data_IF_659824288119
#
_entry.id   IF_659824288119
#
_cell.length_a   1.000
_cell.length_b   1.000
_cell.length_c   1.000
_cell.angle_alpha   90.00
_cell.angle_beta   90.00
_cell.angle_gamma   90.00
#
_symmetry.space_group_name_H-M   'P 1'
#
loop_
_entity.id
_entity.type
_entity.pdbx_description
1 polymer ?
#
# COMPACT_ATOMS: atom_id res chain seq x y z
N UNK A 1 1.64 6.47 21.82
CA UNK A 1 1.47 4.83 22.15
C UNK A 1 0.61 4.14 22.65
N UNK A 2 -0.44 3.85 22.94
CA UNK A 2 -0.86 3.56 24.33
C UNK A 2 -0.96 1.76 23.89
N UNK A 3 -1.05 0.97 24.98
CA UNK A 3 -1.15 -0.33 24.96
C UNK A 3 -2.35 -0.72 24.26
N UNK A 4 -3.62 -0.30 24.12
CA UNK A 4 -5.22 0.30 23.08
C UNK A 4 -3.83 0.50 21.70
N UNK A 5 -3.78 1.29 21.36
CA UNK A 5 -3.45 1.42 19.94
C UNK A 5 -2.57 0.26 19.20
N UNK A 6 -1.30 -0.20 20.17
CA UNK A 6 -0.93 -1.58 19.46
C UNK A 6 -1.65 -2.50 19.58
N UNK A 7 -3.10 -2.81 20.46
CA UNK A 7 -3.93 -4.03 20.48
C UNK A 7 -4.72 -3.74 18.96
N UNK A 8 -5.54 -2.41 19.05
CA UNK A 8 -5.90 -2.63 17.45
C UNK A 8 -5.29 -2.70 16.31
N UNK A 9 -3.67 -2.18 15.95
CA UNK A 9 -3.02 -2.43 15.03
C UNK A 9 -2.90 -3.62 14.89
N UNK A 10 -2.49 -4.59 15.85
CA UNK A 10 -2.12 -5.82 15.86
C UNK A 10 -3.65 -6.54 15.17
N UNK A 11 -4.75 -6.02 15.74
CA UNK A 11 -6.05 -6.63 15.26
C UNK A 11 -6.03 -6.72 13.85
N UNK A 12 -5.98 -5.18 13.18
CA UNK A 12 -5.87 -4.84 11.83
C UNK A 12 -4.48 -5.79 10.87
N UNK A 13 -3.53 -5.78 11.84
CA UNK A 13 -2.80 -6.78 10.92
C UNK A 13 -2.73 -8.48 10.72
N UNK A 14 -3.75 -8.92 11.70
CA UNK A 14 -4.31 -9.98 11.69
C UNK A 14 -5.06 -10.55 11.45
N UNK A 15 -6.06 -9.24 10.52
CA UNK A 15 -7.20 -9.54 10.22
C UNK A 15 -6.41 -8.76 8.98
N UNK A 16 -5.95 -8.16 8.46
CA UNK A 16 -5.11 -8.01 6.63
C UNK A 16 -4.54 -9.61 6.25
N UNK A 17 -4.05 -10.24 7.53
CA UNK A 17 -3.48 -11.40 6.97
C UNK A 17 -4.34 -12.47 6.70
N UNK A 18 -4.80 -12.45 7.58
CA UNK A 18 -6.04 -13.65 8.15
C UNK A 18 -7.49 -13.47 6.98
N UNK A 19 -7.78 -12.86 6.32
CA UNK A 19 -9.27 -12.84 5.59
C UNK A 19 -8.92 -11.91 4.31
N UNK A 20 -10.19 -12.39 3.56
CA UNK A 20 -9.98 -12.15 2.03
C UNK A 20 -10.54 -10.54 2.09
N UNK A 21 -10.86 -9.66 3.26
CA UNK A 21 -11.44 -8.37 2.67
C UNK A 21 -10.31 -7.58 2.61
N UNK A 22 -8.93 -7.72 2.70
CA UNK A 22 -7.96 -7.38 1.32
C UNK A 22 -7.98 -6.87 0.29
N UNK A 23 -8.44 -8.06 -0.16
CA UNK A 23 -8.33 -8.14 -1.33
C UNK A 23 -9.97 -7.76 -2.26
N UNK A 24 -11.17 -7.76 -1.43
CA UNK A 24 -12.11 -7.03 -1.82
C UNK A 24 -11.91 -5.45 -1.67
N UNK A 25 -11.23 -4.80 -0.36
CA UNK A 25 -11.07 -3.41 -0.18
C UNK A 25 -10.20 -2.91 -1.36
N UNK A 26 -9.07 -3.86 -2.22
CA UNK A 26 -8.57 -3.11 -3.05
C UNK A 26 -9.49 -3.26 -4.78
N UNK A 27 -10.39 -4.30 -5.05
CA UNK A 27 -11.44 -3.81 -6.07
C UNK A 27 -12.54 -3.25 -5.68
N UNK A 28 -13.08 -2.77 -4.40
CA UNK A 28 -13.58 -1.72 -4.21
C UNK A 28 -13.20 -0.39 -4.14
N UNK A 29 -11.96 -0.04 -3.92
CA UNK A 29 -11.66 1.18 -3.82
C UNK A 29 -11.12 2.14 -5.32
N UNK A 30 -10.86 1.16 -6.26
CA UNK A 30 -11.00 1.19 -7.76
C UNK A 30 -11.96 1.69 -8.39
N UNK A 31 -13.47 0.95 -7.86
CA UNK A 31 -14.83 1.32 -8.16
C UNK A 31 -15.12 2.76 -7.63
N UNK A 32 -14.86 3.06 -6.53
CA UNK A 32 -15.33 4.36 -5.58
C UNK A 32 -14.63 5.57 -5.94
N UNK A 33 -13.36 5.13 -6.77
CA UNK A 33 -12.66 6.08 -7.58
C UNK A 33 -13.62 6.55 -8.61
N UNK A 34 -13.37 5.93 -9.62
CA UNK A 34 -14.83 6.19 -10.58
C UNK A 34 -16.24 7.18 -10.08
N UNK A 35 -16.38 6.62 -8.84
CA UNK A 35 -17.85 7.68 -8.58
C UNK A 35 -17.79 8.94 -8.27
N UNK A 36 -16.49 9.27 -7.24
CA UNK A 36 -15.49 10.53 -6.67
C UNK A 36 -15.19 11.35 -7.44
N UNK A 37 -15.15 11.22 -9.07
CA UNK A 37 -14.81 12.64 -9.76
C UNK A 37 -14.86 14.12 -9.04
N UNK A 38 -16.42 14.34 -8.30
CA UNK A 38 -16.53 15.25 -7.60
C UNK A 38 -15.52 16.19 -6.83
N UNK A 39 -14.17 15.45 -6.47
CA UNK A 39 -13.03 16.58 -5.56
C UNK A 39 -12.14 17.01 -6.40
N UNK A 40 -12.45 17.33 -7.59
CA UNK A 40 -11.24 17.78 -8.47
C UNK A 40 -11.42 19.13 -8.01
N UNK A 41 -12.44 20.16 -7.25
CA UNK A 41 -12.12 21.30 -7.05
C UNK A 41 -11.15 22.13 -5.68
N UNK A 42 -10.61 21.40 -5.45
CA UNK A 42 -9.72 21.20 -4.11
C UNK A 42 -7.99 21.89 -4.38
N UNK A 43 -7.39 21.12 -5.91
CA UNK A 43 -6.41 21.44 -6.12
C UNK A 43 -5.74 22.86 -6.55
N UNK A 44 -6.54 24.01 -6.27
CA UNK A 44 -6.38 25.04 -6.94
C UNK A 44 -5.84 26.24 -6.29
N UNK A 45 -5.78 25.93 -5.04
CA UNK A 45 -5.41 27.18 -3.65
C UNK A 45 -4.07 27.10 -3.24
N UNK A 46 -3.03 26.42 -3.56
CA UNK A 46 -1.80 26.30 -3.60
C UNK A 46 -1.00 27.12 -4.69
N UNK A 47 -0.46 28.02 -4.93
CA UNK A 47 0.33 28.84 -5.53
C UNK A 47 1.92 28.83 -5.60
N UNK A 48 2.39 28.16 -4.18
CA UNK A 48 4.02 28.29 -4.14
C UNK A 48 4.24 27.13 -4.52
N UNK A 49 3.95 26.12 -4.53
CA UNK A 49 4.39 24.71 -5.74
C UNK A 49 4.31 24.70 -6.70
N UNK A 50 4.24 25.69 -7.91
CA UNK A 50 4.44 25.39 -9.21
C UNK A 50 5.10 24.61 -10.08
N UNK A 51 6.59 24.90 -9.73
CA UNK A 51 7.59 24.62 -10.77
C UNK A 51 7.62 23.17 -10.29
N UNK A 52 7.58 22.79 -9.01
CA UNK A 52 7.36 21.41 -8.25
C UNK A 52 6.13 20.85 -8.60
N UNK A 53 4.82 21.24 -9.13
CA UNK A 53 4.00 20.10 -9.32
C UNK A 53 4.37 19.65 -10.67
N UNK A 54 4.75 20.75 -11.91
CA UNK A 54 5.19 20.73 -12.61
C UNK A 54 5.54 19.16 -13.18
N UNK A 55 6.92 19.38 -12.71
CA UNK A 55 7.76 18.28 -12.63
C UNK A 55 7.15 17.00 -12.06
N UNK A 56 6.84 16.94 -11.08
CA UNK A 56 6.29 16.11 -10.48
C UNK A 56 4.75 15.35 -11.79
N UNK A 57 4.21 16.18 -12.56
CA UNK A 57 3.00 15.93 -13.99
C UNK A 57 3.80 15.08 -14.46
N UNK A 58 5.07 15.75 -14.98
CA UNK A 58 5.47 15.41 -16.25
C UNK A 58 6.51 13.99 -15.61
N UNK A 59 6.48 14.11 -14.71
CA UNK A 59 7.02 11.95 -14.17
C UNK A 59 5.76 11.30 -13.77
N UNK A 60 4.52 11.89 -13.33
CA UNK A 60 3.37 11.00 -13.54
C UNK A 60 3.18 10.24 -15.04
N UNK A 61 2.99 11.49 -16.25
CA UNK A 61 2.72 11.29 -17.67
C UNK A 61 3.86 10.27 -17.83
N UNK A 62 5.23 10.28 -17.98
CA UNK A 62 6.23 9.58 -18.37
C UNK A 62 5.94 8.43 -17.24
N UNK A 63 5.85 8.32 -16.72
CA UNK A 63 5.41 6.90 -15.78
C UNK A 63 4.03 5.85 -16.38
N UNK A 64 3.27 6.59 -17.18
CA UNK A 64 1.96 6.08 -17.55
C UNK A 64 2.64 6.11 -18.88
N UNK A 65 3.32 6.88 -19.72
CA UNK A 65 3.89 5.77 -20.66
C UNK A 65 4.90 5.06 -20.57
N UNK A 66 5.55 4.26 -19.30
CA UNK A 66 6.53 3.43 -19.57
C UNK A 66 5.73 2.27 -19.06
N UNK A 67 4.32 2.30 -18.75
CA UNK A 67 2.94 1.04 -18.46
C UNK A 67 3.28 0.83 -17.11
N UNK A 68 3.39 1.94 -15.91
CA UNK A 68 2.88 1.74 -14.58
C UNK A 68 1.67 1.54 -14.06
N UNK A 69 0.57 1.62 -14.53
CA UNK A 69 -0.83 1.61 -14.59
C UNK A 69 -1.07 -0.23 -15.30
N UNK A 70 -0.33 -0.74 -14.22
CA UNK A 70 -1.00 -2.22 -14.77
C UNK A 70 -1.08 -3.29 -13.12
N UNK A 71 -1.55 -4.37 -13.46
CA UNK A 71 -1.99 -5.20 -12.26
C UNK A 71 -0.45 -5.10 -11.45
N UNK A 72 0.42 -5.54 -12.29
CA UNK A 72 1.74 -6.43 -12.15
C UNK A 72 2.67 -5.46 -11.15
N UNK A 73 2.22 -4.50 -11.26
CA UNK A 73 3.40 -2.78 -10.91
C UNK A 73 2.23 -2.33 -9.63
N UNK A 74 1.22 -2.74 -9.47
CA UNK A 74 0.48 -2.67 -8.15
C UNK A 74 0.59 -3.36 -7.22
N UNK A 75 0.41 -5.13 -7.87
CA UNK A 75 1.73 -6.15 -6.83
C UNK A 75 2.45 -6.55 -6.54
N UNK A 76 3.83 -5.42 -7.95
CA UNK A 76 4.93 -5.11 -7.27
C UNK A 76 4.95 -3.99 -5.71
N UNK A 77 4.31 -3.13 -6.03
CA UNK A 77 4.46 -1.92 -4.88
C UNK A 77 3.78 -2.76 -3.51
N UNK A 78 2.63 -3.37 -3.57
CA UNK A 78 2.13 -4.16 -2.31
C UNK A 78 3.43 -5.08 -2.15
N UNK A 79 4.06 -5.94 -2.85
CA UNK A 79 4.97 -7.16 -2.34
C UNK A 79 6.19 -6.40 -2.00
N UNK A 80 6.15 -4.96 -2.37
CA UNK A 80 7.84 -4.24 -1.26
C UNK A 80 7.22 -4.28 -0.24
N UNK A 81 6.30 -3.22 -0.30
CA UNK A 81 5.71 -2.99 1.40
C UNK A 81 5.54 -3.78 2.13
N UNK A 82 5.23 -5.00 1.88
CA UNK A 82 5.48 -6.19 2.57
C UNK A 82 6.60 -6.81 2.98
N UNK A 83 7.75 -6.89 2.33
CA UNK A 83 9.04 -7.14 2.26
C UNK A 83 9.23 -6.18 3.41
N UNK A 84 9.28 -4.77 3.34
CA UNK A 84 9.70 -3.95 4.19
C UNK A 84 9.41 -4.16 5.27
N UNK A 85 8.38 -4.58 5.56
CA UNK A 85 7.42 -5.02 6.77
C UNK A 85 8.27 -6.40 7.30
N UNK A 86 8.14 -7.30 7.01
CA UNK A 86 8.69 -8.46 6.96
C UNK A 86 10.24 -8.64 7.31
N UNK A 87 11.26 -7.54 6.64
CA UNK A 87 13.04 -7.54 7.06
C UNK A 87 12.70 -6.91 8.69
N UNK A 88 12.02 -6.56 9.32
CA UNK A 88 11.82 -6.25 10.62
C UNK A 88 11.56 -7.52 11.59
N UNK A 89 10.01 -8.42 11.16
CA UNK A 89 10.43 -9.45 11.96
C UNK A 89 11.52 -10.56 11.92
N UNK A 90 11.91 -11.01 13.04
CA UNK A 90 12.69 -12.31 13.12
C UNK A 90 12.61 -13.02 12.57
N UNK A 91 13.38 -14.40 12.20
CA UNK A 91 12.73 -15.37 11.05
C UNK A 91 12.11 -16.18 12.38
N UNK A 92 12.02 -16.28 13.30
CA UNK A 92 11.55 -17.62 14.46
C UNK A 92 10.16 -16.69 14.11
N UNK A 93 9.73 -15.31 14.72
CA UNK A 93 8.47 -15.35 14.37
C UNK A 93 8.09 -15.22 13.33
N UNK A 94 8.62 -14.94 11.95
CA UNK A 94 7.55 -15.01 10.68
C UNK A 94 7.87 -16.89 10.46
N UNK A 95 8.66 -17.61 10.76
CA UNK A 95 7.60 -19.12 10.61
C UNK A 95 6.45 -19.27 11.93
N UNK A 96 6.86 -18.73 13.14
CA UNK A 96 5.46 -19.00 13.75
C UNK A 96 4.07 -18.46 12.80
N UNK A 97 3.92 -16.75 12.72
CA UNK A 97 2.85 -16.07 12.14
C UNK A 97 2.53 -17.12 11.17
N UNK A 98 4.00 -17.60 10.11
CA UNK A 98 3.20 -18.14 9.06
C UNK A 98 2.56 -19.59 9.28
N UNK A 99 3.40 -19.75 9.78
CA UNK A 99 2.59 -21.49 10.00
C UNK A 99 0.96 -21.47 10.83
N UNK A 100 0.91 -20.60 11.48
CA UNK A 100 -0.38 -20.87 12.17
C UNK A 100 -0.91 -19.90 11.19
N UNK A 101 -1.45 -19.05 10.03
CA UNK A 101 -1.55 -18.92 8.88
C UNK A 101 -2.00 -19.57 8.09
N UNK A 102 -0.83 -19.98 7.62
CA UNK A 102 -0.96 -21.32 6.27
C UNK A 102 -1.10 -22.78 6.97
N UNK A 103 -1.64 -23.34 8.11
CA UNK A 103 -1.72 -24.67 8.21
C UNK A 103 -0.27 -25.14 7.95
N UNK A 104 1.17 -24.84 8.12
CA UNK A 104 2.09 -25.23 8.30
C UNK A 104 2.77 -24.83 6.64
N UNK A 105 2.35 -24.20 5.96
CA UNK A 105 3.01 -24.21 4.39
C UNK A 105 3.94 -22.95 4.83
N UNK A 106 5.05 -23.26 4.36
CA UNK A 106 6.77 -22.10 4.26
C UNK A 106 6.27 -21.11 3.76
N UNK A 107 6.76 -19.94 4.80
CA UNK A 107 6.39 -18.44 4.72
C UNK A 107 7.04 -17.49 3.78
N UNK A 108 7.81 -17.55 2.81
CA UNK A 108 7.91 -17.48 1.23
C UNK A 108 6.47 -17.67 0.47
N UNK A 109 5.97 -18.80 0.50
CA UNK A 109 4.77 -18.99 0.09
C UNK A 109 3.53 -18.06 0.46
N UNK A 110 3.44 -17.59 1.65
CA UNK A 110 2.29 -16.22 2.18
C UNK A 110 2.64 -15.40 1.43
N UNK A 111 3.81 -14.73 1.25
CA UNK A 111 3.73 -13.26 0.62
C UNK A 111 2.88 -13.96 -0.82
N UNK A 112 3.57 -14.72 -1.45
CA UNK A 112 3.44 -15.10 -2.68
C UNK A 112 1.46 -15.95 -2.72
N UNK A 113 0.99 -16.32 -1.91
CA UNK A 113 -0.59 -16.39 -1.51
C UNK A 113 -1.37 -15.23 -1.73
N UNK A 114 -0.84 -14.47 -0.72
CA UNK A 114 -1.48 -13.54 -0.37
C UNK A 114 -1.26 -12.32 -1.55
N UNK A 115 -0.07 -12.11 -2.12
CA UNK A 115 -0.01 -11.62 -3.21
C UNK A 115 -0.33 -12.71 -4.43
N UNK A 116 -0.99 -13.64 -4.35
CA UNK A 116 -1.60 -14.54 -5.52
C UNK A 116 -2.80 -14.60 -5.33
N UNK A 117 -3.27 -14.34 -4.57
CA UNK A 117 -4.56 -14.26 -4.14
C UNK A 117 -4.93 -12.78 -4.52
N UNK A 118 -4.16 -11.88 -4.04
CA UNK A 118 -4.14 -10.37 -4.76
C UNK A 118 -4.54 -10.59 -5.94
N UNK A 119 -3.68 -11.53 -6.86
CA UNK A 119 -3.16 -10.95 -8.03
C UNK A 119 -4.36 -11.74 -9.02
N UNK A 120 -5.27 -12.91 -8.42
CA UNK A 120 -6.31 -13.73 -9.01
C UNK A 120 -7.67 -12.54 -9.26
N UNK A 121 -7.67 -12.00 -8.11
CA UNK A 121 -9.03 -11.19 -7.95
C UNK A 121 -8.60 -9.87 -8.47
N UNK A 122 -7.45 -8.94 -8.80
CA UNK A 122 -7.22 -7.94 -9.40
C UNK A 122 -7.04 -8.69 -10.73
N UNK A 123 -6.63 -9.92 -11.53
CA UNK A 123 -7.31 -10.58 -12.37
C UNK A 123 -8.52 -10.73 -12.97
N UNK A 124 -9.76 -10.96 -12.22
CA UNK A 124 -11.14 -10.54 -12.73
C UNK A 124 -11.73 -9.09 -13.00
N UNK A 125 -10.69 -8.00 -12.17
CA UNK A 125 -10.97 -6.59 -12.78
C UNK A 125 -10.20 -6.22 -14.59
N UNK A 126 -11.02 -6.42 -15.10
CA UNK A 126 -10.26 -6.53 -16.56
C UNK A 126 -9.62 -5.24 -17.11
N UNK A 127 -9.48 -5.26 -18.36
CA UNK A 127 -8.94 -3.95 -19.20
C UNK A 127 -9.78 -2.71 -18.42
N UNK A 128 -10.58 -2.80 -18.26
CA UNK A 128 -11.88 -1.75 -17.93
C UNK A 128 -10.74 -0.83 -16.24
N UNK A 129 -10.45 -1.33 -15.70
CA UNK A 129 -9.78 -1.07 -14.35
C UNK A 129 -8.10 -0.31 -14.73
N UNK A 130 -7.91 -0.71 -15.74
CA UNK A 130 -6.28 -0.17 -16.58
C UNK A 130 -6.99 1.07 -17.10
N UNK A 131 -8.12 0.84 -17.95
CA UNK A 131 -7.99 2.24 -18.79
C UNK A 131 -9.36 2.98 -17.66
N UNK A 132 -9.77 3.19 -17.23
CA UNK A 132 -10.44 3.78 -16.01
C UNK A 132 -9.27 4.43 -15.10
N UNK A 133 -7.91 3.89 -14.72
CA UNK A 133 -6.74 4.57 -13.92
C UNK A 133 -5.93 5.09 -14.84
N UNK A 134 -5.68 4.87 -16.04
CA UNK A 134 -5.00 5.12 -17.01
C UNK A 134 -5.86 6.74 -17.39
N UNK A 135 -7.31 6.98 -17.87
CA UNK A 135 -7.74 8.19 -18.28
C UNK A 135 -8.22 8.96 -16.83
N UNK A 136 -8.21 8.57 -16.24
CA UNK A 136 -8.23 9.46 -14.72
C UNK A 136 -6.90 10.23 -14.25
N UNK A 137 -5.81 9.17 -14.40
CA UNK A 137 -4.49 9.92 -14.45
C UNK A 137 -4.13 11.02 -15.30
N UNK A 138 -4.64 10.82 -16.87
CA UNK A 138 -4.34 11.49 -17.75
C UNK A 138 -5.71 12.88 -17.88
N UNK A 139 -6.49 12.75 -16.75
CA UNK A 139 -7.56 13.64 -16.81
C UNK A 139 -7.22 14.65 -15.50
N UNK A 140 -6.22 14.56 -15.14
CA UNK A 140 -5.69 15.21 -13.86
C UNK A 140 -6.20 15.00 -12.48
N UNK A 141 -7.66 14.97 -12.48
CA UNK A 141 -7.87 14.64 -11.28
C UNK A 141 -7.40 13.20 -10.25
N UNK A 142 -7.06 11.65 -10.82
CA UNK A 142 -6.57 11.38 -9.95
C UNK A 142 -4.67 11.58 -9.89
N UNK A 143 -4.67 12.19 -10.97
CA UNK A 143 -2.60 12.94 -11.30
C UNK A 143 -2.67 14.01 -9.60
N UNK A 144 -3.11 14.22 -9.56
CA UNK A 144 -2.99 15.44 -8.22
C UNK A 144 -3.04 14.47 -6.60
N UNK A 145 -4.16 13.47 -6.80
CA UNK A 145 -4.07 12.67 -5.68
C UNK A 145 -2.90 11.74 -5.91
N UNK A 146 -2.81 11.24 -6.98
CA UNK A 146 -1.30 10.23 -7.26
C UNK A 146 -0.02 11.42 -6.48
N UNK A 147 -0.14 12.26 -6.82
CA UNK A 147 0.96 13.33 -6.62
C UNK A 147 0.78 13.41 -4.93
N UNK A 148 -0.16 13.79 -4.53
CA UNK A 148 -0.53 14.29 -3.13
C UNK A 148 0.10 13.08 -2.02
N UNK A 149 -0.53 11.68 -2.35
CA UNK A 149 -0.08 10.60 -1.93
C UNK A 149 0.94 10.38 -1.39
N UNK A 150 1.63 10.32 -2.54
CA UNK A 150 3.20 10.34 -3.29
C UNK A 150 4.22 11.11 -1.83
N UNK A 151 3.20 12.39 -2.01
CA UNK A 151 4.55 13.38 -1.18
C UNK A 151 3.61 13.06 0.40
N UNK A 152 2.75 12.53 1.04
CA UNK A 152 2.39 12.23 2.09
C UNK A 152 2.88 10.96 2.59
N UNK A 153 3.10 10.25 1.51
CA UNK A 153 3.74 9.09 2.23
C UNK A 153 5.28 9.08 1.99
N UNK A 154 6.16 9.96 1.55
CA UNK A 154 7.41 10.06 1.95
C UNK A 154 7.58 11.20 2.97
N UNK A 155 6.54 11.62 3.47
CA UNK A 155 6.83 12.63 4.99
C UNK A 155 6.32 11.53 6.36
N UNK A 156 5.40 10.98 5.79
CA UNK A 156 4.90 9.42 6.86
C UNK A 156 5.84 8.30 6.65
N UNK A 157 6.25 8.07 5.54
CA UNK A 157 6.65 6.83 6.04
C UNK A 157 8.18 6.61 4.26
N UNK A 158 9.05 7.46 4.65
CA UNK A 158 10.29 7.63 4.11
C UNK A 158 10.93 6.43 3.55
N UNK A 159 10.90 5.21 4.46
CA UNK A 159 11.47 4.29 3.99
C UNK A 159 10.61 3.27 2.80
N UNK A 160 8.77 3.21 3.32
CA UNK A 160 8.62 2.98 1.82
C UNK A 160 8.58 3.60 0.89
N UNK A 161 7.74 4.81 0.62
CA UNK A 161 8.34 5.95 -0.46
C UNK A 161 9.61 5.83 -1.20
N UNK A 162 10.74 5.96 -0.38
CA UNK A 162 12.20 5.52 -1.07
C UNK A 162 12.21 3.87 -2.08
N UNK A 163 11.38 3.25 -1.47
CA UNK A 163 11.64 1.90 -2.33
C UNK A 163 10.58 1.80 -3.20
N UNK A 164 9.24 2.45 -3.28
CA UNK A 164 8.40 2.43 -4.31
C UNK A 164 9.02 3.72 -5.61
N UNK A 165 9.43 4.34 -4.96
CA UNK A 165 10.17 5.75 -5.63
C UNK A 165 11.07 5.33 -6.97
N UNK A 166 11.94 4.11 -6.50
CA UNK A 166 12.90 3.76 -7.93
C UNK A 166 11.90 3.46 -8.73
N UNK A 167 10.93 2.76 -8.90
CA UNK A 167 10.36 2.20 -9.88
C UNK A 167 9.06 3.15 -10.56
N UNK A 168 8.93 4.58 -9.34
CA UNK A 168 7.48 5.23 -9.79
C UNK A 168 6.87 4.56 -9.39
N UNK A 169 6.36 3.46 -8.00
CA UNK A 169 5.53 3.03 -7.46
C UNK A 169 5.01 3.26 -6.77
N UNK A 170 5.04 4.26 -6.14
CA UNK A 170 4.91 5.77 -5.13
C UNK A 170 3.67 6.62 -5.75
N UNK A 171 3.46 6.42 -7.04
CA UNK A 171 2.62 7.10 -7.65
C UNK A 171 1.51 5.94 -7.83
N UNK A 172 1.30 4.70 -7.95
CA UNK A 172 0.34 4.07 -7.84
C UNK A 172 -0.49 3.93 -5.98
N UNK A 173 0.41 4.21 -5.01
CA UNK A 173 0.25 4.24 -3.56
C UNK A 173 -1.59 4.59 -3.72
N UNK A 174 -1.93 5.57 -3.82
CA UNK A 174 -3.00 5.85 -3.38
C UNK A 174 -4.28 5.12 -3.74
N UNK A 175 -3.91 4.47 -4.77
CA UNK A 175 -4.91 2.54 -5.07
C UNK A 175 -5.01 2.07 -4.15
N UNK A 176 -4.42 1.61 -3.37
CA UNK A 176 -4.01 0.06 -2.26
C UNK A 176 -3.81 1.13 -0.92
N UNK A 177 -3.69 2.23 -0.62
CA UNK A 177 -3.00 2.82 0.61
C UNK A 177 -3.54 2.31 1.85
N UNK A 178 -5.31 1.93 1.62
CA UNK A 178 -5.94 2.13 2.62
C UNK A 178 -5.89 0.55 3.11
N UNK A 179 -5.84 -0.52 2.11
CA UNK A 179 -5.31 -1.84 2.35
C UNK A 179 -4.17 -2.31 3.19
N UNK A 180 -3.27 -1.83 2.75
CA UNK A 180 -2.04 -1.73 3.30
C UNK A 180 -1.53 -0.85 4.20
N UNK A 181 -2.24 -0.48 5.18
CA UNK A 181 -2.01 0.97 5.90
C UNK A 181 -1.72 0.55 7.32
N UNK A 182 -2.03 -1.08 7.93
CA UNK A 182 -1.59 -1.45 8.91
C UNK A 182 0.19 -1.71 9.22
N UNK A 183 0.43 -2.28 7.55
CA UNK A 183 1.63 -2.22 7.68
C UNK A 183 2.34 -1.29 7.41
N UNK A 184 2.04 -0.19 6.99
CA UNK A 184 2.92 1.34 6.89
C UNK A 184 2.64 1.93 7.77
N UNK A 185 2.00 1.64 8.56
CA UNK A 185 1.57 2.38 10.39
C UNK A 185 2.74 1.33 11.04
N UNK A 186 2.51 0.22 11.01
CA UNK A 186 3.97 -1.00 11.64
C UNK A 186 4.86 -0.50 11.34
N UNK A 187 5.51 0.41 10.05
CA UNK A 187 6.53 0.56 9.76
C UNK A 187 7.36 2.18 10.59
N UNK A 188 6.33 3.16 10.11
CA UNK A 188 5.76 4.46 10.88
C UNK A 188 6.59 4.12 12.57
N UNK A 189 5.63 3.08 13.12
CA UNK A 189 5.48 2.49 14.25
C UNK A 189 7.23 2.26 15.06
N UNK A 190 7.78 1.35 14.27
CA UNK A 190 9.31 1.57 14.15
C UNK A 190 9.90 2.13 14.37
N UNK A 191 9.80 3.16 13.53
CA UNK A 191 10.80 3.81 13.38
C UNK A 191 10.31 5.25 14.37
N UNK A 192 9.55 5.23 14.80
CA UNK A 192 9.13 6.24 16.06
C UNK A 192 9.67 5.81 17.40
N UNK A 193 9.34 4.62 17.47
CA UNK A 193 9.17 3.90 18.94
C UNK A 193 10.40 3.04 19.11
N UNK A 194 11.06 2.60 18.06
CA UNK A 194 12.07 1.59 18.13
C UNK A 194 11.90 0.41 17.44
N UNK A 195 12.96 -0.40 17.13
CA UNK A 195 12.47 -2.25 17.69
C UNK A 195 11.90 -2.50 18.52
N UNK A 196 11.95 -2.47 19.70
CA UNK A 196 11.48 -2.78 20.87
C UNK A 196 9.99 -3.08 21.09
N UNK A 197 8.98 -1.64 20.75
CA UNK A 197 7.54 -1.61 20.02
C UNK A 197 7.45 -2.48 19.15
N UNK A 198 7.92 -2.51 18.04
CA UNK A 198 7.66 -3.14 17.14
C UNK A 198 7.73 -4.85 17.72
N UNK A 199 8.95 -5.02 18.13
CA UNK A 199 8.76 -6.42 18.72
C UNK A 199 7.35 -6.68 19.65
N UNK A 200 6.78 -5.86 20.08
CA UNK A 200 5.68 -5.88 21.09
C UNK A 200 4.39 -6.44 19.66
N UNK A 201 4.73 -5.20 19.26
CA UNK A 201 3.54 -5.60 18.30
C UNK A 201 3.45 -7.01 17.55
N UNK A 202 4.35 -7.54 17.29
CA UNK A 202 4.77 -8.77 16.59
C UNK A 202 4.35 -9.20 17.08
N UNK A 203 4.65 -9.64 18.91
CA UNK A 203 4.01 -10.60 19.47
C UNK A 203 2.91 -10.55 19.97
N UNK A 204 1.96 -9.54 20.03
CA UNK A 204 0.59 -9.20 19.95
C UNK A 204 -0.10 -10.10 18.48
N UNK A 205 0.39 -9.52 17.75
CA UNK A 205 -0.38 -10.49 16.24
C UNK A 205 0.51 -11.71 15.96
N UNK A 206 0.79 -12.25 16.68
CA UNK A 206 1.30 -13.86 16.83
C UNK A 206 0.57 -14.65 18.06
N UNK A 207 0.20 -13.66 18.89
CA UNK A 207 -0.84 -14.21 19.94
C UNK A 207 -2.03 -14.35 19.48
N UNK A 208 -2.48 -13.82 18.47
CA UNK A 208 -3.92 -13.51 18.27
C UNK A 208 -4.62 -13.92 16.44
N UNK A 209 -3.11 -15.02 16.04
CA UNK A 209 -2.93 -15.79 15.27
C UNK A 209 -3.14 -17.27 15.44
#
# INVERSE_FOLDING_TARGET
>A
MTEADLDELADRIVKMLTTTDFYEGMGNGVSELGKNFGYLAYGFIDTDSRSSRSREKERVIKAIHRGIVSRDKIIEAVTRIFDIFNRNVSEAKKETIYNKIAGGLVGSFIISQVVMRASKKIGNMKKMFTEIVYYGLMAGGMMDRSIYRSRSLKEQNPEVYSELRKDDLDLLFFLFEEQVEPLTEAIKMKRTYGIGMFNKLIDKVESRI
#
